data_IF_938060881730
#
_entry.id   IF_938060881730
#
_cell.length_a   1.000
_cell.length_b   1.000
_cell.length_c   1.000
_cell.angle_alpha   90.00
_cell.angle_beta   90.00
_cell.angle_gamma   90.00
#
_symmetry.space_group_name_H-M   'P 1'
#
loop_
_entity.id
_entity.type
_entity.pdbx_description
1 polymer ?
#
# COMPACT_ATOMS: atom_id res chain seq x y z
N UNK A 1 -1.63 -19.01 11.98
CA UNK A 1 -0.28 -18.19 11.87
C UNK A 1 -0.85 -16.85 12.31
N UNK A 2 0.36 -15.87 12.66
CA UNK A 2 -0.37 -14.14 13.32
C UNK A 2 0.37 -13.72 11.89
N UNK A 3 0.93 -14.53 11.30
CA UNK A 3 1.32 -13.45 10.18
C UNK A 3 0.69 -13.12 9.09
N UNK A 4 1.04 -11.79 8.33
CA UNK A 4 0.10 -11.19 7.43
C UNK A 4 0.72 -11.75 5.72
N UNK A 5 -0.41 -11.61 5.19
CA UNK A 5 -0.42 -12.10 3.75
C UNK A 5 0.40 -10.91 2.97
N UNK A 6 -0.60 -9.93 3.28
CA UNK A 6 -0.22 -8.76 2.75
C UNK A 6 -0.13 -7.29 3.72
N UNK A 7 0.34 -6.13 3.59
CA UNK A 7 0.47 -5.08 4.33
C UNK A 7 0.10 -3.93 3.13
N UNK A 8 -0.44 -3.32 3.46
CA UNK A 8 -0.39 -1.92 2.57
C UNK A 8 0.42 -0.72 3.48
N UNK A 9 1.08 -0.08 3.00
CA UNK A 9 0.91 1.10 3.62
C UNK A 9 0.76 2.66 2.87
N UNK A 10 0.62 3.58 3.31
CA UNK A 10 0.53 5.00 2.95
C UNK A 10 1.27 5.43 3.09
N UNK A 11 1.83 6.44 2.21
CA UNK A 11 2.76 7.71 2.12
C UNK A 11 2.16 8.80 1.67
N UNK A 12 2.09 10.12 2.08
CA UNK A 12 1.32 11.07 2.11
C UNK A 12 2.74 12.58 1.77
N UNK A 13 2.70 13.25 0.94
CA UNK A 13 3.32 14.23 0.45
C UNK A 13 4.58 14.55 0.19
N UNK A 14 5.17 12.89 0.46
CA UNK A 14 6.61 12.78 -0.15
C UNK A 14 7.03 11.81 -1.31
N UNK A 15 8.24 12.08 -1.01
CA UNK A 15 9.04 11.43 -2.89
C UNK A 15 9.92 9.82 -2.26
N UNK A 16 9.54 8.99 -2.60
CA UNK A 16 10.61 8.19 -2.38
C UNK A 16 10.60 6.89 -3.02
N UNK A 17 12.16 6.42 -3.96
CA UNK A 17 12.37 5.88 -4.76
C UNK A 17 11.99 4.19 -4.31
N UNK A 18 12.36 3.78 -5.42
CA UNK A 18 12.42 1.70 -5.18
C UNK A 18 12.78 0.98 -4.08
N UNK A 19 14.79 1.83 -4.24
CA UNK A 19 15.70 1.52 -3.33
C UNK A 19 14.61 2.14 -2.21
N UNK A 20 14.13 2.92 -1.58
CA UNK A 20 13.72 3.14 -0.17
C UNK A 20 12.88 2.68 0.40
N UNK A 21 11.95 2.02 -0.85
CA UNK A 21 10.64 0.99 -0.09
C UNK A 21 11.38 -0.24 0.34
N UNK A 22 12.72 -0.83 -0.64
CA UNK A 22 13.28 -1.90 -0.22
C UNK A 22 13.67 -2.42 1.09
N UNK A 23 14.65 -0.62 1.46
CA UNK A 23 15.20 -0.85 2.72
C UNK A 23 14.44 -0.83 4.16
N UNK A 24 12.97 -0.19 3.67
CA UNK A 24 11.95 -0.01 4.75
C UNK A 24 11.36 -1.63 4.25
N UNK A 25 11.05 -1.98 3.66
CA UNK A 25 10.44 -3.57 3.80
C UNK A 25 11.48 -4.71 4.64
N UNK A 26 12.51 -4.37 4.49
CA UNK A 26 13.87 -5.27 5.03
C UNK A 26 13.62 -5.01 6.87
N UNK A 27 13.54 -3.10 7.02
CA UNK A 27 13.15 -3.08 8.55
C UNK A 27 11.99 -3.86 8.92
N UNK A 28 11.34 -3.83 8.20
CA UNK A 28 9.88 -3.90 8.42
C UNK A 28 9.88 -5.54 8.88
N UNK A 29 10.33 -6.52 7.92
CA UNK A 29 10.59 -7.91 8.58
C UNK A 29 10.87 -8.10 10.18
N UNK A 30 10.30 -8.97 10.60
CA UNK A 30 10.01 -9.95 12.05
C UNK A 30 9.51 -8.15 12.92
N UNK A 31 8.68 -7.95 12.59
CA UNK A 31 7.83 -6.92 13.67
C UNK A 31 6.44 -6.91 13.41
N UNK A 32 5.96 -6.39 14.81
CA UNK A 32 4.38 -5.89 14.74
C UNK A 32 3.88 -5.24 14.18
N UNK A 33 2.70 -4.94 13.55
CA UNK A 33 2.01 -4.09 13.00
C UNK A 33 0.75 -3.96 12.92
N UNK A 34 -0.36 -2.90 13.23
CA UNK A 34 -1.42 -2.38 13.47
C UNK A 34 -1.77 -1.65 12.87
N UNK A 35 -3.23 -1.78 12.51
CA UNK A 35 -3.76 -0.75 11.82
C UNK A 35 -4.00 0.61 12.22
N UNK A 36 -3.33 1.71 11.02
CA UNK A 36 -2.78 3.03 11.52
C UNK A 36 -1.27 3.12 12.37
N UNK A 37 -0.65 2.65 12.52
CA UNK A 37 0.39 2.50 13.24
C UNK A 37 0.84 3.48 11.94
N UNK A 38 2.16 4.09 12.36
CA UNK A 38 2.53 5.31 11.86
C UNK A 38 4.00 4.01 12.04
N UNK A 39 5.02 4.55 10.43
CA UNK A 39 6.12 3.76 10.71
C UNK A 39 7.15 4.94 10.04
N UNK A 40 8.16 4.55 11.22
CA UNK A 40 8.99 5.79 10.38
C UNK A 40 10.18 4.74 10.25
N UNK A 41 11.10 5.23 9.23
CA UNK A 41 12.20 5.17 8.85
C UNK A 41 13.30 6.02 8.31
N UNK A 42 14.24 6.37 8.62
CA UNK A 42 15.03 7.82 8.20
C UNK A 42 14.18 8.81 7.95
N UNK A 43 14.30 9.40 6.94
CA UNK A 43 12.91 10.95 6.50
C UNK A 43 11.62 10.05 5.93
N UNK A 44 11.53 8.98 6.11
CA UNK A 44 10.26 8.66 5.30
C UNK A 44 8.93 8.40 6.13
N UNK A 45 8.14 8.78 6.30
CA UNK A 45 6.88 8.70 7.02
C UNK A 45 5.71 8.00 6.34
N UNK A 46 5.27 6.67 6.73
CA UNK A 46 4.10 6.02 5.91
C UNK A 46 2.95 5.34 7.26
N UNK A 47 2.08 5.49 6.87
CA UNK A 47 1.11 4.63 7.98
C UNK A 47 0.43 3.15 7.05
N UNK A 48 0.33 2.43 7.73
CA UNK A 48 -0.17 1.18 7.83
C UNK A 48 -1.79 1.43 7.67
N UNK A 49 -1.97 1.14 6.00
CA UNK A 49 -3.35 1.55 5.87
C UNK A 49 -4.26 0.04 5.76
N UNK A 50 -3.95 -0.82 5.42
CA UNK A 50 -4.53 -2.24 5.22
C UNK A 50 -3.75 -3.72 5.65
N UNK A 51 -4.04 -4.50 6.15
CA UNK A 51 -3.44 -5.67 6.75
C UNK A 51 -4.38 -6.67 6.59
N UNK A 52 -3.78 -7.68 5.68
CA UNK A 52 -4.83 -9.25 5.16
C UNK A 52 -3.73 -10.52 5.67
N UNK A 53 -4.77 -11.46 6.26
CA UNK A 53 -4.51 -12.39 6.34
C UNK A 53 -5.12 -13.70 6.02
N UNK A 54 -4.98 -15.02 5.39
CA UNK A 54 -6.11 -15.76 4.74
C UNK A 54 -6.87 -15.47 3.80
N UNK A 55 -6.83 -14.03 3.15
CA UNK A 55 -8.15 -13.67 2.49
C UNK A 55 -8.93 -12.61 2.82
N UNK A 56 -8.70 -12.26 4.53
CA UNK A 56 -9.38 -11.56 5.64
C UNK A 56 -8.95 -10.16 6.15
N UNK A 57 -9.10 -9.72 5.97
CA UNK A 57 -9.01 -7.56 6.95
C UNK A 57 -8.63 -8.22 8.32
N UNK A 58 -7.44 -7.85 8.43
CA UNK A 58 -7.49 -8.10 9.95
C UNK A 58 -6.96 -6.76 10.96
N UNK A 59 -6.93 -6.63 12.20
CA UNK A 59 -6.51 -5.42 12.68
C UNK A 59 -5.08 -4.92 13.54
N UNK A 60 -4.52 -6.27 13.37
CA UNK A 60 -2.97 -6.74 13.50
C UNK A 60 -2.62 -7.80 13.25
N UNK A 61 -1.07 -7.12 12.73
CA UNK A 61 -0.61 -8.97 12.50
C UNK A 61 0.63 -9.15 12.57
N UNK A 62 1.47 -9.97 11.89
CA UNK A 62 3.23 -9.83 12.18
C UNK A 62 4.08 -10.32 10.76
N UNK A 63 4.74 -9.06 10.38
CA UNK A 63 4.98 -9.24 9.02
C UNK A 63 6.31 -10.45 9.19
N UNK A 64 6.47 -11.00 8.26
CA UNK A 64 6.98 -12.37 7.79
C UNK A 64 8.14 -12.14 6.63
N UNK A 65 8.97 -13.11 6.27
CA UNK A 65 9.61 -12.77 5.04
C UNK A 65 8.41 -13.18 3.60
N UNK A 66 7.62 -13.85 4.00
CA UNK A 66 6.45 -14.50 2.77
C UNK A 66 5.33 -12.86 3.27
N UNK A 67 5.65 -12.14 3.93
CA UNK A 67 3.98 -11.18 3.69
C UNK A 67 4.90 -10.14 2.64
N UNK A 68 3.39 -9.77 1.26
CA UNK A 68 3.71 -9.22 0.21
C UNK A 68 3.82 -7.33 1.37
N UNK A 69 4.33 -6.65 1.05
CA UNK A 69 4.30 -5.34 1.13
C UNK A 69 4.31 -4.26 0.23
N UNK A 70 3.17 -3.30 0.35
CA UNK A 70 2.12 -2.65 -0.77
C UNK A 70 2.82 -1.06 -0.97
N UNK A 71 2.77 -0.62 -1.50
CA UNK A 71 3.06 1.05 -1.43
C UNK A 71 1.93 1.76 -1.47
N UNK A 72 1.42 2.46 -1.48
CA UNK A 72 0.35 3.23 -2.34
C UNK A 72 0.54 4.94 -1.44
N UNK A 73 -0.27 5.81 -2.87
CA UNK A 73 0.13 7.94 -2.44
C UNK A 73 -1.21 7.94 -2.65
N UNK A 74 -1.49 8.20 -2.00
CA UNK A 74 -2.98 9.43 -2.06
C UNK A 74 -2.37 10.60 -2.94
N UNK A 75 -1.19 11.13 -2.96
CA UNK A 75 -0.92 12.54 -3.98
C UNK A 75 -0.14 11.92 -5.28
N UNK A 76 -0.52 11.08 -5.74
CA UNK A 76 0.04 10.19 -7.12
C UNK A 76 -0.69 10.62 -8.08
N UNK A 77 -0.24 11.15 -8.61
CA UNK A 77 -0.32 12.37 -10.30
C UNK A 77 -0.79 11.21 -11.04
N UNK A 78 -2.17 11.54 -10.88
CA UNK A 78 -3.36 10.64 -12.46
C UNK A 78 -3.53 11.59 -13.55
N UNK A 79 -3.29 10.86 -14.80
CA UNK A 79 -4.04 11.51 -16.29
C UNK A 79 -4.83 10.65 -16.17
N UNK A 80 -5.99 11.15 -16.50
CA UNK A 80 -7.33 10.51 -17.14
C UNK A 80 -7.22 11.02 -18.78
N UNK A 81 -6.80 10.09 -19.51
CA UNK A 81 -7.47 10.40 -21.18
C UNK A 81 -8.61 9.94 -21.47
N UNK A 82 -9.87 10.36 -22.42
CA UNK A 82 -11.31 10.13 -22.57
C UNK A 82 -11.14 9.82 -23.97
N UNK A 83 -11.21 9.03 -24.80
CA UNK A 83 -11.30 9.00 -26.30
C UNK A 83 -12.63 8.99 -26.79
N UNK A 84 -13.04 10.05 -27.06
CA UNK A 84 -14.58 9.86 -27.87
C UNK A 84 -15.03 9.17 -29.04
N UNK A 85 -15.82 8.58 -29.16
CA UNK A 85 -16.13 7.61 -30.41
C UNK A 85 -17.62 7.89 -30.95
N UNK A 86 -18.34 7.56 -31.84
CA UNK A 86 -19.39 7.63 -32.27
C UNK A 86 -20.25 6.99 -31.51
N UNK A 87 -20.07 6.15 -30.68
CA UNK A 87 -20.71 4.69 -29.81
C UNK A 87 -21.41 5.34 -28.45
N UNK A 88 -19.64 6.42 -28.20
CA UNK A 88 -20.64 6.85 -27.13
C UNK A 88 -21.97 7.68 -27.27
N UNK A 89 -22.32 8.07 -28.22
CA UNK A 89 -23.31 8.75 -28.52
C UNK A 89 -24.68 7.53 -28.09
N UNK A 90 -24.55 6.01 -28.75
CA UNK A 90 -25.27 5.96 -28.58
C UNK A 90 -25.71 5.27 -27.06
N UNK A 91 -27.70 5.66 -26.76
CA UNK A 91 -28.05 5.31 -25.54
C UNK A 91 -28.16 4.05 -25.21
N UNK A 92 -26.94 3.56 -24.10
CA UNK A 92 -27.42 2.48 -23.50
C UNK A 92 -29.00 2.30 -22.99
N UNK A 93 -29.60 1.13 -23.16
CA UNK A 93 -31.10 0.46 -22.65
C UNK A 93 -31.23 0.01 -21.30
#
# INVERSE_FOLDING_TARGET
SVSLDLVELLFKDQYFGRSDMWRLCKTLVNTCVYLKKQIEFAEMRASINELWARGENVTSGFITEDTRIVFRSPTAVVQIFIQMSREMWDFDL
#
